data_IF_791784633964
#
_entry.id   IF_791784633964
#
_cell.length_a   1.000
_cell.length_b   1.000
_cell.length_c   1.000
_cell.angle_alpha   90.00
_cell.angle_beta   90.00
_cell.angle_gamma   90.00
#
_symmetry.space_group_name_H-M   'P 1'
#
loop_
_entity.id
_entity.type
_entity.pdbx_description
1 polymer ?
#
# COMPACT_ATOMS: atom_id res chain seq x y z
N UNK A 1 -14.39 25.05 55.85
CA UNK A 1 -13.52 25.05 54.27
C UNK A 1 -14.06 23.96 53.67
N UNK A 2 -15.14 23.46 52.91
CA UNK A 2 -16.26 22.49 52.46
C UNK A 2 -15.25 22.20 50.88
N UNK A 3 -14.08 21.56 50.37
CA UNK A 3 -13.49 21.10 49.71
C UNK A 3 -14.23 19.93 48.37
N UNK A 4 -15.54 20.05 48.27
CA UNK A 4 -16.03 18.87 47.36
C UNK A 4 -15.69 19.12 46.09
N UNK A 5 -14.34 18.16 45.89
CA UNK A 5 -14.24 17.86 44.61
C UNK A 5 -15.42 16.89 43.94
N UNK A 6 -16.02 18.05 42.92
CA UNK A 6 -17.49 17.37 41.98
C UNK A 6 -16.50 16.09 41.33
N UNK A 7 -17.00 15.00 41.34
CA UNK A 7 -16.28 13.86 40.96
C UNK A 7 -17.71 13.98 39.50
N UNK A 8 -16.76 14.09 38.50
CA UNK A 8 -18.13 14.21 37.26
C UNK A 8 -18.38 12.77 37.29
N UNK A 9 -19.89 12.55 36.71
CA UNK A 9 -20.91 11.32 37.08
C UNK A 9 -20.68 10.88 35.93
N UNK A 10 -20.74 9.85 35.80
CA UNK A 10 -20.08 8.23 35.12
C UNK A 10 -20.88 8.51 33.58
N UNK A 11 -22.17 9.46 33.45
CA UNK A 11 -22.98 9.59 32.25
C UNK A 11 -21.81 10.88 31.16
N UNK A 12 -21.44 11.70 32.50
CA UNK A 12 -21.03 13.00 31.94
C UNK A 12 -19.18 12.49 31.15
N UNK A 13 -18.61 11.07 31.96
CA UNK A 13 -17.33 10.83 31.28
C UNK A 13 -17.42 10.21 30.12
N UNK A 14 -18.67 9.40 29.99
CA UNK A 14 -19.00 8.39 28.84
C UNK A 14 -19.60 9.23 27.57
N UNK A 15 -20.00 10.35 27.95
CA UNK A 15 -20.07 11.34 27.01
C UNK A 15 -19.61 12.66 26.52
N UNK A 16 -18.28 12.87 27.34
CA UNK A 16 -17.06 13.44 26.80
C UNK A 16 -16.26 12.66 25.93
N UNK A 17 -15.71 10.85 26.40
CA UNK A 17 -14.86 9.91 25.63
C UNK A 17 -15.75 10.19 24.02
N UNK A 18 -17.25 9.78 23.88
CA UNK A 18 -18.38 9.70 22.77
C UNK A 18 -17.89 10.57 21.94
N UNK A 19 -17.92 12.15 22.48
CA UNK A 19 -17.52 13.14 21.77
C UNK A 19 -16.48 13.37 21.08
N UNK A 20 -14.88 12.84 22.36
CA UNK A 20 -13.67 13.18 21.99
C UNK A 20 -13.20 11.50 20.81
N UNK A 21 -13.69 10.80 20.82
CA UNK A 21 -13.98 9.51 19.60
C UNK A 21 -14.92 10.09 18.15
N UNK A 22 -16.04 10.76 18.79
CA UNK A 22 -16.48 11.73 17.08
C UNK A 22 -15.30 12.68 16.78
N UNK A 23 -14.83 13.78 17.57
CA UNK A 23 -14.47 14.51 17.20
C UNK A 23 -13.23 13.95 16.45
N UNK A 24 -12.20 12.71 17.37
CA UNK A 24 -11.06 12.38 16.24
C UNK A 24 -11.26 11.20 15.01
N UNK A 25 -12.69 10.66 15.21
CA UNK A 25 -13.31 10.34 13.35
C UNK A 25 -13.35 11.62 12.68
N UNK A 26 -13.95 12.46 13.18
CA UNK A 26 -14.53 13.75 11.89
C UNK A 26 -12.83 14.52 11.98
N UNK A 27 -11.58 14.75 12.21
CA UNK A 27 -10.54 15.56 12.33
C UNK A 27 -9.98 14.40 11.44
N UNK A 28 -9.91 12.30 11.64
CA UNK A 28 -9.33 12.36 11.04
C UNK A 28 -9.80 11.94 9.24
N UNK A 29 -11.31 12.23 9.29
CA UNK A 29 -11.62 12.21 8.05
C UNK A 29 -12.25 13.94 7.60
N UNK A 30 -11.09 14.96 7.68
CA UNK A 30 -10.84 16.37 6.53
C UNK A 30 -11.53 15.90 5.56
N UNK A 31 -12.56 16.57 4.99
CA UNK A 31 -12.51 16.89 3.64
C UNK A 31 -11.75 17.94 3.30
N UNK A 32 -10.54 17.21 2.04
CA UNK A 32 -9.51 17.52 1.41
C UNK A 32 -10.72 18.74 0.56
N UNK A 33 -10.69 20.10 1.21
CA UNK A 33 -10.95 21.00 0.02
C UNK A 33 -10.11 20.88 -0.92
N UNK A 34 -10.47 21.03 -2.06
CA UNK A 34 -9.05 21.00 -3.39
C UNK A 34 -8.51 22.22 -3.12
N UNK A 35 -7.02 22.68 -2.93
CA UNK A 35 -6.81 23.84 -2.32
C UNK A 35 -6.76 24.71 -3.46
N UNK A 36 -7.76 25.67 -3.39
CA UNK A 36 -7.88 27.22 -4.60
C UNK A 36 -6.52 27.77 -4.53
N UNK A 37 -6.08 27.38 -5.57
CA UNK A 37 -4.62 27.62 -6.04
C UNK A 37 -3.94 26.48 -6.46
N UNK A 38 -4.07 25.12 -6.96
CA UNK A 38 -3.23 24.01 -7.13
C UNK A 38 -2.51 24.39 -8.79
N UNK A 39 -1.18 24.63 -8.70
CA UNK A 39 -0.37 24.64 -9.64
C UNK A 39 1.14 23.69 -9.77
N UNK A 40 1.15 23.47 -10.99
CA UNK A 40 2.08 22.52 -10.66
C UNK A 40 3.62 23.39 -10.92
N UNK A 41 4.22 23.40 -10.08
CA UNK A 41 5.58 24.14 -9.66
C UNK A 41 6.88 23.51 -10.34
N UNK A 42 8.02 23.23 -11.15
CA UNK A 42 9.14 23.01 -11.25
C UNK A 42 9.54 22.17 -10.11
N UNK A 43 10.53 21.28 -10.47
CA UNK A 43 11.60 21.40 -9.01
C UNK A 43 12.52 21.68 -9.25
N UNK A 44 13.08 22.25 -10.29
CA UNK A 44 14.40 23.06 -10.82
C UNK A 44 14.80 21.57 -11.73
N UNK A 45 13.68 21.10 -12.41
CA UNK A 45 13.63 19.81 -13.00
C UNK A 45 14.84 18.66 -12.80
N UNK A 46 14.42 17.26 -12.64
CA UNK A 46 15.36 15.93 -12.98
C UNK A 46 15.93 16.26 -14.20
N UNK A 47 17.73 16.43 -14.25
CA UNK A 47 18.38 16.83 -15.68
C UNK A 47 17.68 17.10 -17.02
N UNK A 48 17.41 18.31 -17.37
CA UNK A 48 17.36 19.15 -18.77
C UNK A 48 17.46 18.08 -19.72
N UNK A 49 16.66 17.44 -20.03
CA UNK A 49 16.93 16.20 -21.30
C UNK A 49 16.46 14.53 -21.13
N UNK A 50 16.46 14.03 -19.50
CA UNK A 50 16.45 12.61 -19.37
C UNK A 50 14.92 12.69 -19.63
N UNK A 51 14.20 11.62 -19.81
CA UNK A 51 12.90 11.03 -19.78
C UNK A 51 13.02 10.32 -18.27
N UNK A 52 11.89 10.76 -17.41
CA UNK A 52 11.53 9.89 -16.44
C UNK A 52 10.39 9.02 -16.95
N UNK A 53 10.95 7.66 -16.22
CA UNK A 53 10.42 6.35 -16.72
C UNK A 53 9.54 5.73 -15.23
N UNK A 54 10.07 6.35 -14.16
CA UNK A 54 9.44 5.77 -13.04
C UNK A 54 9.27 6.84 -11.54
N UNK A 55 8.75 6.54 -10.82
CA UNK A 55 8.34 7.74 -9.68
C UNK A 55 8.25 6.63 -8.59
N UNK A 56 8.71 7.05 -7.19
CA UNK A 56 8.20 6.35 -5.90
C UNK A 56 8.36 7.46 -4.92
N UNK A 57 8.14 6.78 -3.90
CA UNK A 57 7.48 8.16 -2.61
C UNK A 57 8.11 6.80 -1.35
N UNK A 58 9.24 7.70 -0.52
CA UNK A 58 9.36 6.59 0.38
C UNK A 58 9.15 7.35 1.37
N UNK A 59 7.76 8.13 1.70
CA UNK A 59 7.49 8.78 2.73
C UNK A 59 8.23 10.20 3.13
N UNK A 60 9.14 10.88 2.77
CA UNK A 60 10.37 11.71 2.82
C UNK A 60 10.87 12.45 1.94
N UNK A 61 10.94 11.96 0.77
CA UNK A 61 11.74 12.22 -0.63
C UNK A 61 10.89 11.64 -1.77
N UNK A 62 11.24 11.68 -2.86
CA UNK A 62 10.78 11.45 -3.84
C UNK A 62 11.86 10.70 -4.83
N UNK A 63 11.79 9.36 -5.56
CA UNK A 63 12.64 8.53 -6.07
C UNK A 63 12.61 8.77 -7.88
N UNK A 64 13.09 9.18 -8.95
CA UNK A 64 13.11 9.04 -10.18
C UNK A 64 14.03 7.97 -11.01
N UNK A 65 13.26 7.25 -11.68
CA UNK A 65 13.99 6.51 -12.83
C UNK A 65 14.25 7.37 -13.93
N UNK A 66 14.85 6.97 -14.90
CA UNK A 66 15.34 7.36 -16.13
C UNK A 66 15.74 6.52 -16.73
N UNK A 67 15.53 7.25 -18.12
CA UNK A 67 15.97 6.74 -19.66
C UNK A 67 17.59 7.35 -19.74
N UNK A 68 18.64 6.37 -18.61
CA UNK A 68 19.58 6.83 -19.11
C UNK A 68 20.89 7.44 -18.75
N UNK A 69 19.98 7.77 -17.38
CA UNK A 69 20.71 8.73 -16.57
C UNK A 69 20.35 8.01 -14.86
N UNK A 70 20.58 7.27 -14.92
CA UNK A 70 19.65 5.56 -13.82
C UNK A 70 18.88 6.46 -12.60
N UNK A 71 19.41 6.36 -11.25
CA UNK A 71 18.06 6.51 -10.36
C UNK A 71 19.05 7.63 -9.84
N UNK A 72 17.53 8.90 -9.58
CA UNK A 72 17.83 10.04 -8.76
C UNK A 72 16.74 10.33 -7.40
N UNK A 73 17.11 10.96 -6.53
CA UNK A 73 16.43 11.63 -5.40
C UNK A 73 16.42 12.53 -5.22
N UNK A 74 14.95 13.03 -4.92
CA UNK A 74 14.65 14.54 -4.71
C UNK A 74 14.69 14.37 -3.15
N UNK A 75 15.16 15.71 -2.57
CA UNK A 75 14.76 16.00 -0.76
C UNK A 75 13.60 17.34 -1.40
N UNK A 76 12.34 17.09 -0.70
CA UNK A 76 11.56 18.42 -0.41
C UNK A 76 11.77 19.40 0.30
N UNK A 77 12.74 19.04 1.49
CA UNK A 77 13.07 20.12 2.32
C UNK A 77 14.17 20.99 1.96
N UNK A 78 14.75 20.00 1.22
CA UNK A 78 15.62 21.04 0.50
C UNK A 78 16.20 21.88 -1.02
N UNK A 79 14.84 21.17 -2.15
CA UNK A 79 14.35 21.17 -3.04
C UNK A 79 15.60 20.85 -4.45
N UNK A 80 16.01 20.30 -3.70
CA UNK A 80 17.27 19.51 -4.58
C UNK A 80 17.60 17.75 -4.84
N UNK A 81 17.63 17.31 -6.37
CA UNK A 81 17.66 16.24 -6.92
C UNK A 81 19.53 16.08 -6.72
N UNK A 82 19.34 14.43 -6.26
CA UNK A 82 21.20 13.97 -6.25
C UNK A 82 20.80 13.08 -7.29
N UNK A 83 21.70 12.56 -7.38
CA UNK A 83 22.21 11.32 -8.11
C UNK A 83 22.69 9.94 -7.29
N UNK A 84 21.81 8.91 -7.23
CA UNK A 84 22.10 8.01 -6.59
C UNK A 84 22.65 6.67 -7.53
N UNK A 85 22.29 6.60 -8.31
CA UNK A 85 22.53 5.44 -9.55
C UNK A 85 24.40 5.15 -9.27
N UNK A 86 25.49 5.85 -9.02
CA UNK A 86 26.58 6.03 -8.97
C UNK A 86 26.99 5.63 -10.35
N UNK A 87 27.76 3.70 -10.17
CA UNK A 87 28.08 3.39 -11.07
C UNK A 87 27.06 2.85 -12.07
N UNK A 88 26.16 2.74 -11.77
CA UNK A 88 24.89 2.41 -12.74
C UNK A 88 23.79 3.65 -13.06
N UNK A 89 24.50 4.60 -13.07
CA UNK A 89 23.94 6.20 -13.47
C UNK A 89 23.94 6.17 -14.94
N UNK A 90 24.31 5.25 -15.62
CA UNK A 90 24.30 5.18 -17.09
C UNK A 90 23.14 4.80 -17.53
N UNK A 91 22.52 3.54 -16.51
CA UNK A 91 21.60 2.98 -17.05
C UNK A 91 20.17 3.12 -17.14
N UNK A 92 19.16 2.62 -18.27
CA UNK A 92 17.70 2.88 -18.20
C UNK A 92 16.97 2.03 -16.81
N UNK A 93 15.96 2.81 -16.35
CA UNK A 93 15.67 2.65 -15.17
C UNK A 93 14.24 2.41 -15.30
N UNK A 94 13.77 0.94 -15.75
CA UNK A 94 12.12 0.91 -16.24
C UNK A 94 11.31 1.23 -14.91
N UNK A 95 11.19 0.46 -13.89
CA UNK A 95 10.70 0.13 -12.69
C UNK A 95 11.43 0.80 -11.25
N UNK A 96 10.44 1.35 -10.59
CA UNK A 96 11.00 1.56 -9.36
C UNK A 96 9.96 0.76 -8.07
N UNK A 97 10.64 0.40 -6.82
CA UNK A 97 9.74 0.03 -5.97
C UNK A 97 10.50 0.36 -4.08
N UNK A 98 9.82 0.71 -3.60
CA UNK A 98 10.00 0.83 -2.22
C UNK A 98 9.51 -0.24 -1.20
N UNK A 99 10.51 -0.96 -0.49
CA UNK A 99 10.35 -1.35 0.83
C UNK A 99 9.90 -1.16 1.91
N UNK A 100 10.37 0.12 2.26
CA UNK A 100 9.91 0.73 3.70
C UNK A 100 11.82 1.04 4.27
N UNK A 101 12.45 0.48 3.52
CA UNK A 101 13.47 0.69 4.15
C UNK A 101 15.02 0.76 3.11
N UNK A 102 14.19 0.00 1.81
CA UNK A 102 15.61 -0.06 0.32
C UNK A 102 14.45 0.59 -0.46
N UNK A 103 15.27 0.72 -1.93
CA UNK A 103 14.90 1.00 -3.10
C UNK A 103 15.08 -0.06 -4.06
N UNK A 104 14.07 -1.02 -4.14
CA UNK A 104 14.14 -1.94 -5.83
C UNK A 104 14.53 -0.79 -6.74
N UNK A 105 14.77 -1.35 -8.07
CA UNK A 105 14.69 -0.60 -9.44
C UNK A 105 15.65 -1.92 -10.38
N UNK A 106 14.79 -1.54 -11.32
CA UNK A 106 15.15 -2.60 -12.52
C UNK A 106 16.00 -1.62 -13.45
N UNK A 107 17.04 -2.21 -13.99
CA UNK A 107 18.40 -1.62 -14.79
C UNK A 107 18.55 -2.41 -16.04
N UNK A 108 18.41 -1.45 -17.50
CA UNK A 108 18.50 -1.92 -18.54
C UNK A 108 19.57 -1.66 -19.23
N UNK A 109 20.69 -1.93 -19.30
CA UNK A 109 21.97 -1.96 -20.57
C UNK A 109 21.82 -1.02 -21.91
N UNK A 110 21.55 0.58 -21.81
CA UNK A 110 21.20 1.14 -23.15
C UNK A 110 21.75 1.17 -24.70
N UNK A 111 23.00 0.14 -24.49
CA UNK A 111 23.19 0.59 -25.62
C UNK A 111 23.28 -1.16 -26.28
N UNK A 112 22.82 -2.06 -25.46
CA UNK A 112 22.86 -3.58 -25.59
C UNK A 112 21.03 -4.09 -25.94
N UNK A 113 20.89 -3.25 -25.26
CA UNK A 113 19.14 -3.09 -24.72
C UNK A 113 18.56 -4.50 -23.76
N UNK A 114 19.93 -5.29 -23.36
CA UNK A 114 19.70 -6.26 -22.28
C UNK A 114 19.30 -5.73 -20.63
N UNK A 115 18.59 -6.46 -20.58
CA UNK A 115 18.11 -6.61 -18.78
C UNK A 115 19.28 -6.91 -17.75
N UNK A 116 19.49 -6.13 -16.85
CA UNK A 116 19.73 -6.25 -16.18
C UNK A 116 19.54 -7.20 -14.76
N UNK A 117 18.21 -7.18 -14.92
CA UNK A 117 17.26 -7.82 -13.60
C UNK A 117 17.34 -6.64 -13.00
N UNK A 118 16.98 -6.84 -11.52
CA UNK A 118 16.98 -5.99 -10.33
C UNK A 118 17.65 -6.13 -9.28
N UNK A 119 18.27 -4.53 -8.46
CA UNK A 119 18.79 -4.23 -7.82
C UNK A 119 18.63 -3.34 -6.47
N UNK A 120 18.90 -3.38 -5.25
CA UNK A 120 17.89 -3.18 -4.50
C UNK A 120 19.32 -1.77 -4.14
N UNK A 121 19.10 -0.51 -3.67
CA UNK A 121 19.55 0.36 -3.07
C UNK A 121 19.40 0.17 -1.45
N UNK A 122 20.36 0.57 -0.59
CA UNK A 122 20.30 0.60 0.87
C UNK A 122 20.49 1.99 1.20
N UNK A 123 19.76 3.23 1.42
CA UNK A 123 19.88 4.34 1.60
C UNK A 123 20.79 4.87 3.32
N UNK A 124 20.81 3.55 4.42
CA UNK A 124 21.24 3.78 4.94
C UNK A 124 22.91 3.80 5.02
N UNK A 125 23.68 2.73 3.93
CA UNK A 125 24.72 2.77 3.84
C UNK A 125 25.64 2.80 2.48
N UNK A 126 24.15 3.83 1.46
CA UNK A 126 24.95 4.64 -0.03
C UNK A 126 24.76 3.67 -1.07
N UNK A 127 24.58 2.30 -0.99
CA UNK A 127 25.14 0.91 -2.09
C UNK A 127 24.17 0.77 -2.79
N UNK A 128 24.45 -0.05 -3.68
CA UNK A 128 23.35 -0.88 -5.09
C UNK A 128 23.55 -2.33 -4.55
N UNK A 129 22.92 -3.09 -4.40
CA UNK A 129 23.04 -4.36 -4.19
C UNK A 129 22.41 -5.41 -5.39
N UNK A 130 22.88 -6.19 -6.16
CA UNK A 130 22.53 -6.90 -7.52
C UNK A 130 21.33 -8.15 -6.77
N UNK A 131 20.34 -8.21 -6.78
CA UNK A 131 19.41 -9.37 -6.66
C UNK A 131 19.80 -10.86 -7.21
N UNK A 132 20.59 -10.60 -8.17
CA UNK A 132 20.81 -12.05 -9.46
C UNK A 132 19.70 -12.31 -9.57
N UNK A 133 19.45 -14.14 -9.97
CA UNK A 133 18.42 -15.16 -10.57
C UNK A 133 18.13 -14.48 -11.97
N UNK A 134 17.01 -15.40 -12.05
CA UNK A 134 16.10 -15.48 -13.29
C UNK A 134 15.92 -14.35 -13.81
N UNK A 135 15.45 -13.20 -13.24
CA UNK A 135 14.87 -11.85 -14.01
C UNK A 135 16.48 -10.95 -14.49
N UNK A 136 17.66 -11.23 -14.21
CA UNK A 136 18.44 -10.80 -14.68
C UNK A 136 18.91 -10.65 -16.13
N UNK A 137 18.23 -11.92 -17.19
CA UNK A 137 18.06 -12.20 -18.28
C UNK A 137 16.44 -11.72 -18.91
N UNK A 138 16.12 -11.01 -18.34
CA UNK A 138 14.46 -10.82 -18.31
C UNK A 138 14.65 -8.60 -18.67
N UNK A 139 13.71 -8.18 -19.35
CA UNK A 139 13.56 -6.56 -19.40
C UNK A 139 12.87 -6.70 -18.58
N UNK A 140 13.17 -6.14 -17.26
CA UNK A 140 11.95 -5.82 -15.74
C UNK A 140 11.19 -4.88 -16.31
N UNK A 141 9.74 -4.72 -16.52
CA UNK A 141 9.40 -3.33 -16.77
C UNK A 141 8.17 -3.07 -15.99
N UNK A 142 8.02 -3.78 -14.64
CA UNK A 142 7.25 -3.03 -13.80
C UNK A 142 7.84 -3.98 -12.75
N UNK A 143 7.76 -3.20 -10.94
CA UNK A 143 7.86 -3.68 -10.03
C UNK A 143 6.99 -2.83 -8.49
N UNK A 144 6.78 -4.41 -7.88
CA UNK A 144 5.41 -4.22 -6.77
C UNK A 144 5.88 -4.52 -5.23
N UNK A 145 6.29 -3.85 -4.03
CA UNK A 145 6.26 -4.18 -3.50
C UNK A 145 4.82 -4.77 -2.65
N UNK A 146 4.62 -5.96 -2.02
CA UNK A 146 3.36 -6.23 -1.50
C UNK A 146 3.35 -5.88 0.25
N UNK A 147 4.41 -5.58 0.94
CA UNK A 147 4.98 -5.49 2.53
C UNK A 147 5.79 -6.50 2.84
N UNK A 148 6.07 -8.02 2.06
CA UNK A 148 6.92 -8.87 2.27
C UNK A 148 7.72 -9.40 1.31
N UNK A 149 7.27 -9.39 -0.06
CA UNK A 149 7.91 -10.03 -0.84
C UNK A 149 7.91 -8.91 -1.96
N UNK A 150 8.72 -8.46 -3.12
CA UNK A 150 9.12 -7.93 -4.45
C UNK A 150 8.49 -8.56 -5.52
N UNK A 151 7.65 -8.54 -6.57
CA UNK A 151 7.53 -9.07 -7.59
C UNK A 151 7.70 -8.13 -8.57
N UNK A 152 7.94 -8.61 -9.84
CA UNK A 152 9.06 -8.26 -10.96
C UNK A 152 8.07 -9.02 -12.18
N UNK A 153 7.73 -7.72 -12.85
CA UNK A 153 6.70 -7.88 -14.06
C UNK A 153 7.98 -7.84 -14.96
N UNK A 154 7.93 -8.75 -16.28
CA UNK A 154 9.13 -8.96 -17.41
C UNK A 154 8.36 -9.24 -18.55
N UNK A 155 9.22 -8.82 -19.63
CA UNK A 155 9.06 -8.97 -20.93
C UNK A 155 9.45 -10.59 -21.43
N UNK A 156 8.61 -11.22 -21.86
CA UNK A 156 8.41 -12.87 -21.89
C UNK A 156 8.82 -13.69 -20.49
N UNK A 157 9.32 -13.05 -19.53
CA UNK A 157 9.68 -13.84 -18.32
C UNK A 157 8.21 -14.27 -17.11
N UNK A 158 7.11 -13.78 -17.95
CA UNK A 158 5.88 -12.98 -17.07
C UNK A 158 5.92 -12.68 -15.45
N UNK A 159 6.03 -12.93 -14.45
CA UNK A 159 5.72 -11.85 -12.87
C UNK A 159 6.81 -13.07 -12.15
N UNK A 160 8.10 -12.34 -11.30
CA UNK A 160 8.69 -13.34 -10.96
C UNK A 160 8.57 -13.04 -8.87
N UNK A 161 8.96 -13.88 -8.29
CA UNK A 161 8.42 -13.40 -6.89
C UNK A 161 9.83 -13.15 -5.93
N UNK A 162 10.69 -12.62 -5.33
CA UNK A 162 11.90 -12.35 -4.75
C UNK A 162 11.12 -12.26 -3.40
N UNK A 163 12.10 -13.33 -2.73
CA UNK A 163 11.91 -13.59 -1.57
C UNK A 163 13.27 -12.98 -0.61
N UNK A 164 13.02 -11.19 0.21
CA UNK A 164 14.33 -10.53 0.55
C UNK A 164 14.96 -12.05 1.64
N UNK A 165 13.99 -12.52 2.71
CA UNK A 165 14.81 -13.06 3.67
C UNK A 165 15.55 -14.07 3.08
N UNK A 166 15.08 -14.95 1.79
CA UNK A 166 16.05 -16.48 1.18
C UNK A 166 16.99 -15.44 0.37
N UNK A 167 17.07 -14.10 -0.08
CA UNK A 167 17.64 -13.32 -1.29
C UNK A 167 17.49 -14.16 -2.81
N UNK A 168 15.97 -14.82 -2.99
CA UNK A 168 15.96 -15.90 -4.09
C UNK A 168 14.50 -15.02 -4.58
N UNK A 169 15.16 -15.51 -6.40
CA UNK A 169 14.19 -15.22 -6.58
C UNK A 169 13.30 -16.68 -7.63
N UNK A 170 11.80 -16.67 -7.80
CA UNK A 170 11.31 -17.72 -7.70
C UNK A 170 10.26 -17.46 -9.10
N UNK A 171 10.04 -18.08 -9.67
CA UNK A 171 8.48 -18.05 -10.51
C UNK A 171 7.64 -18.35 -10.24
N UNK A 172 6.30 -17.44 -10.83
CA UNK A 172 4.69 -17.76 -10.36
C UNK A 172 4.35 -19.19 -11.23
N UNK A 173 4.88 -18.79 -12.61
CA UNK A 173 4.31 -19.90 -12.98
C UNK A 173 2.78 -19.78 -13.97
N UNK A 174 2.14 -20.39 -14.74
CA UNK A 174 1.82 -20.47 -15.30
C UNK A 174 1.23 -19.83 -16.71
N UNK A 175 0.15 -19.20 -17.35
CA UNK A 175 -0.24 -18.78 -17.79
C UNK A 175 0.70 -17.10 -18.41
N UNK A 176 0.47 -16.31 -17.36
CA UNK A 176 1.73 -15.09 -17.21
C UNK A 176 2.95 -16.01 -17.47
N UNK A 177 3.43 -16.88 -17.42
CA UNK A 177 5.30 -17.50 -16.99
C UNK A 177 5.62 -16.75 -18.90
N UNK A 178 4.65 -16.61 -19.65
CA UNK A 178 5.55 -15.99 -21.46
C UNK A 178 5.32 -15.04 -21.47
N UNK A 179 4.12 -14.17 -20.84
CA UNK A 179 3.57 -13.31 -21.45
C UNK A 179 4.84 -11.60 -20.97
N UNK A 180 4.12 -10.71 -21.80
CA UNK A 180 5.08 -9.76 -21.09
C UNK A 180 4.27 -8.90 -20.02
N UNK A 181 4.35 -8.47 -18.89
CA UNK A 181 3.73 -8.20 -18.07
C UNK A 181 4.35 -6.42 -17.92
N UNK A 182 2.81 -5.37 -18.12
CA UNK A 182 3.33 -3.99 -18.35
C UNK A 182 3.09 -3.40 -17.43
N UNK A 183 1.97 -4.03 -16.50
CA UNK A 183 1.59 -3.46 -14.91
C UNK A 183 1.45 -4.70 -13.49
N UNK A 184 1.82 -4.03 -12.59
CA UNK A 184 1.05 -4.73 -11.11
C UNK A 184 0.37 -3.79 -10.40
N UNK A 185 -0.56 -4.46 -9.94
CA UNK A 185 -1.39 -4.01 -8.18
C UNK A 185 -1.35 -5.10 -7.04
N UNK A 186 -1.80 -4.68 -6.14
CA UNK A 186 -1.75 -5.29 -5.03
C UNK A 186 -2.97 -4.85 -4.17
N UNK A 187 -3.69 -5.69 -3.32
CA UNK A 187 -5.23 -4.90 -3.03
C UNK A 187 -4.82 -5.32 -1.08
N UNK A 188 -4.25 -6.10 -1.06
CA UNK A 188 -3.56 -6.00 0.33
C UNK A 188 -3.88 -7.96 0.72
N UNK A 189 -4.34 -8.95 -0.72
CA UNK A 189 -3.86 -10.17 -0.48
C UNK A 189 -4.09 -11.09 -2.01
N UNK A 190 -4.34 -10.37 -3.09
CA UNK A 190 -4.30 -10.61 -4.40
C UNK A 190 -2.91 -9.98 -5.01
N UNK A 191 -2.20 -10.32 -5.78
CA UNK A 191 -1.62 -9.41 -7.18
C UNK A 191 -2.09 -9.90 -8.24
N UNK A 192 -2.34 -8.15 -8.87
CA UNK A 192 -2.86 -7.84 -10.42
C UNK A 192 -1.74 -8.04 -11.14
N UNK A 193 -1.44 -8.56 -12.46
CA UNK A 193 -1.03 -8.39 -13.56
C UNK A 193 -1.83 -8.00 -14.76
N UNK A 194 -1.70 -6.85 -15.48
CA UNK A 194 -1.86 -6.47 -16.35
C UNK A 194 -0.38 -6.98 -17.47
N UNK A 195 -1.36 -7.42 -19.05
CA UNK A 195 -0.26 -7.96 -19.84
C UNK A 195 -0.53 -7.45 -21.13
N UNK A 196 0.37 -7.80 -22.06
CA UNK A 196 0.12 -7.27 -23.44
C UNK A 196 -0.87 -8.48 -24.08
N UNK A 197 -1.82 -8.10 -24.52
CA UNK A 197 -2.83 -8.77 -25.35
C UNK A 197 -3.79 -9.96 -24.38
N UNK A 198 -3.09 -10.11 -23.38
CA UNK A 198 -4.19 -11.45 -22.36
C UNK A 198 -4.87 -10.43 -21.45
N UNK A 199 -5.13 -9.19 -21.21
CA UNK A 199 -6.21 -8.81 -20.18
C UNK A 199 -4.99 -8.64 -18.54
N UNK A 200 -5.93 -9.17 -17.76
CA UNK A 200 -5.41 -9.22 -16.74
C UNK A 200 -5.64 -10.40 -15.46
N UNK A 201 -4.69 -10.78 -15.03
CA UNK A 201 -4.50 -11.85 -14.31
C UNK A 201 -4.49 -11.95 -12.89
N UNK A 202 -4.47 -12.12 -11.91
CA UNK A 202 -4.78 -12.46 -10.55
C UNK A 202 -4.29 -13.70 -9.94
N UNK A 203 -3.11 -13.14 -9.44
CA UNK A 203 -2.40 -14.48 -8.17
C UNK A 203 -2.76 -14.31 -6.99
N UNK A 204 -2.76 -15.22 -6.17
CA UNK A 204 -2.78 -16.05 -4.89
C UNK A 204 -2.04 -16.10 -4.57
N UNK A 205 -0.80 -15.61 -3.83
CA UNK A 205 0.41 -16.30 -3.40
C UNK A 205 0.18 -16.96 -2.15
N UNK A 206 0.46 -18.28 -2.01
CA UNK A 206 0.82 -18.91 -0.77
C UNK A 206 1.90 -19.74 -0.72
N UNK A 207 2.41 -19.45 0.20
CA UNK A 207 4.50 -20.02 0.75
C UNK A 207 4.55 -21.61 0.59
N UNK A 208 2.89 -22.52 0.75
CA UNK A 208 2.86 -23.80 0.18
C UNK A 208 2.61 -24.16 -1.35
N UNK A 209 2.42 -22.62 -2.06
CA UNK A 209 2.42 -23.15 -3.64
C UNK A 209 3.21 -22.26 -4.55
N UNK A 210 4.54 -22.14 -3.75
CA UNK A 210 5.96 -21.63 -4.17
C UNK A 210 6.81 -22.43 -5.33
N UNK A 211 6.33 -21.69 -6.74
CA UNK A 211 6.72 -21.78 -8.01
C UNK A 211 5.41 -23.07 -8.85
N UNK A 212 4.07 -22.94 -7.87
CA UNK A 212 3.36 -23.53 -8.87
C UNK A 212 2.41 -22.39 -9.05
N UNK A 213 1.93 -22.28 -10.43
CA UNK A 213 0.92 -21.50 -10.95
C UNK A 213 -0.70 -21.43 -10.20
N UNK A 214 -1.08 -20.37 -9.77
CA UNK A 214 -2.68 -19.60 -8.99
C UNK A 214 -3.03 -19.27 -9.88
N UNK A 215 -2.38 -18.20 -11.10
CA UNK A 215 -2.83 -17.46 -11.94
C UNK A 215 -4.72 -17.63 -12.27
N UNK A 216 -5.53 -17.05 -12.03
CA UNK A 216 -7.16 -16.71 -13.32
C UNK A 216 -6.95 -15.52 -13.73
N UNK A 217 -7.12 -15.56 -14.82
CA UNK A 217 -7.87 -14.51 -15.71
C UNK A 217 -8.88 -13.83 -15.05
N UNK A 218 -8.96 -12.20 -15.10
CA UNK A 218 -10.00 -11.67 -14.81
C UNK A 218 -10.41 -10.56 -15.45
N UNK A 219 -9.76 -10.71 -16.54
CA UNK A 219 -9.91 -9.32 -17.90
C UNK A 219 -10.70 -9.63 -18.44
N UNK A 220 -11.53 -10.36 -18.53
CA UNK A 220 -12.48 -11.08 -20.00
C UNK A 220 -13.10 -10.56 -20.15
N UNK A 221 -13.92 -8.96 -19.84
CA UNK A 221 -14.63 -7.87 -20.58
C UNK A 221 -14.05 -6.55 -20.89
N UNK A 222 -12.38 -6.50 -20.71
CA UNK A 222 -11.46 -5.27 -20.93
C UNK A 222 -11.33 -5.71 -22.28
N UNK A 223 -12.01 -4.87 -23.26
CA UNK A 223 -11.87 -4.85 -25.12
C UNK A 223 -10.86 -4.95 -25.84
N UNK A 224 -9.93 -3.88 -24.83
CA UNK A 224 -8.66 -4.12 -25.40
C UNK A 224 -7.39 -4.43 -24.40
N UNK A 225 -7.10 -5.65 -24.88
CA UNK A 225 -6.27 -6.24 -23.72
C UNK A 225 -4.61 -6.28 -23.47
N UNK A 226 -4.22 -5.09 -23.69
CA UNK A 226 -3.05 -4.66 -23.33
C UNK A 226 -3.53 -3.66 -22.39
N UNK A 227 -2.80 -4.13 -21.07
CA UNK A 227 -2.76 -3.27 -19.76
C UNK A 227 -1.79 -2.61 -19.55
N UNK A 228 -1.64 -1.54 -19.91
CA UNK A 228 -0.77 -0.69 -19.52
C UNK A 228 0.03 0.16 -18.13
N UNK A 229 -1.52 0.10 -16.95
CA UNK A 229 -1.60 0.31 -15.70
C UNK A 229 -2.75 -0.31 -15.38
N UNK A 230 -2.25 -0.36 -13.81
CA UNK A 230 -3.02 -1.04 -13.02
C UNK A 230 -2.90 0.03 -11.62
N UNK A 231 -4.30 0.50 -11.19
CA UNK A 231 -4.32 0.84 -9.77
C UNK A 231 -5.83 0.62 -9.11
N UNK A 232 -5.14 0.16 -7.61
CA UNK A 232 -5.64 -0.27 -6.55
C UNK A 232 -6.25 0.88 -6.05
N UNK A 233 -7.70 0.98 -5.55
CA UNK A 233 -8.81 1.80 -4.64
C UNK A 233 -9.31 1.50 -3.40
N UNK A 234 -8.59 0.62 -2.85
CA UNK A 234 -9.81 -0.11 -1.43
C UNK A 234 -10.38 -1.45 -2.02
N UNK A 235 -11.69 -0.97 -2.46
CA UNK A 235 -12.25 -2.03 -3.10
C UNK A 235 -12.27 -2.27 -4.81
N UNK A 236 -11.89 -1.19 -5.42
CA UNK A 236 -12.01 -1.21 -6.98
C UNK A 236 -10.49 -1.39 -7.49
N UNK A 237 -10.47 -2.07 -8.55
CA UNK A 237 -9.02 -2.38 -9.48
C UNK A 237 -9.36 -1.65 -11.08
N UNK A 238 -8.52 -0.24 -10.88
CA UNK A 238 -8.73 0.61 -12.17
C UNK A 238 -7.54 -0.30 -13.40
N UNK A 239 -8.07 -0.18 -14.87
CA UNK A 239 -7.08 -0.72 -15.49
C UNK A 239 -7.25 0.49 -16.83
N UNK A 240 -6.23 1.26 -16.82
CA UNK A 240 -5.87 1.61 -17.99
C UNK A 240 -5.10 0.68 -19.34
N UNK A 241 -5.81 0.95 -20.23
CA UNK A 241 -5.51 0.12 -21.74
C UNK A 241 -4.95 0.79 -22.57
N UNK A 242 -4.30 0.16 -23.57
CA UNK A 242 -3.63 0.80 -25.34
C UNK A 242 -5.08 0.94 -25.71
N UNK A 243 -5.54 2.77 -26.13
CA UNK A 243 -6.33 2.38 -26.79
C UNK A 243 -8.19 2.21 -26.38
N UNK A 244 -8.23 1.76 -25.92
CA UNK A 244 -9.72 0.87 -24.97
C UNK A 244 -9.70 2.10 -23.56
N UNK A 245 -9.55 2.83 -23.39
CA UNK A 245 -9.35 3.47 -22.12
C UNK A 245 -9.11 3.35 -20.68
N UNK A 246 -10.01 3.72 -20.13
CA UNK A 246 -9.58 2.74 -18.42
C UNK A 246 -11.14 2.43 -18.24
N UNK A 247 -11.05 1.06 -17.60
CA UNK A 247 -11.70 -0.06 -16.96
C UNK A 247 -11.73 0.37 -15.58
N UNK A 248 -12.63 -0.24 -14.91
CA UNK A 248 -12.54 -0.94 -13.31
C UNK A 248 -13.71 -1.76 -12.94
N UNK A 249 -13.15 -2.90 -12.20
CA UNK A 249 -14.34 -3.74 -11.66
C UNK A 249 -14.05 -3.35 -10.06
N UNK A 250 -15.04 -4.13 -9.31
CA UNK A 250 -15.32 -4.04 -8.05
C UNK A 250 -14.76 -5.52 -7.39
N UNK A 251 -13.59 -5.47 -6.59
CA UNK A 251 -13.31 -6.58 -6.41
C UNK A 251 -13.56 -6.50 -5.09
N UNK A 252 -14.67 -7.86 -4.77
CA UNK A 252 -15.56 -7.77 -3.71
C UNK A 252 -14.17 -8.14 -2.20
N UNK A 253 -14.39 -7.23 -1.13
CA UNK A 253 -13.60 -7.58 -0.03
C UNK A 253 -14.17 -8.43 0.81
N UNK A 254 -13.55 -9.68 1.51
CA UNK A 254 -14.04 -10.62 2.40
C UNK A 254 -14.59 -9.68 3.43
N UNK A 255 -16.38 -9.99 4.01
CA UNK A 255 -16.66 -8.87 4.93
C UNK A 255 -16.56 -9.07 6.53
N UNK A 256 -15.57 -10.33 6.53
CA UNK A 256 -14.79 -10.80 7.89
C UNK A 256 -13.94 -9.87 8.75
N UNK A 257 -14.07 -8.05 8.15
CA UNK A 257 -13.75 -6.94 8.98
C UNK A 257 -14.79 -6.26 10.57
N UNK A 258 -16.05 -6.20 9.06
CA UNK A 258 -17.10 -5.24 10.02
C UNK A 258 -18.27 -6.11 10.41
N UNK A 259 -17.99 -7.04 10.83
CA UNK A 259 -19.01 -8.39 11.99
C UNK A 259 -17.68 -8.13 13.43
N UNK A 260 -16.86 -8.47 12.71
CA UNK A 260 -15.83 -8.19 14.54
C UNK A 260 -15.45 -6.78 15.13
N UNK A 261 -15.42 -5.76 14.12
CA UNK A 261 -15.47 -4.60 14.87
C UNK A 261 -16.94 -4.05 15.76
N UNK A 262 -18.29 -4.23 14.68
CA UNK A 262 -19.16 -3.79 15.19
C UNK A 262 -19.43 -4.74 16.83
N UNK A 263 -19.10 -6.49 16.42
CA UNK A 263 -19.02 -7.35 17.47
C UNK A 263 -18.54 -6.41 18.81
N UNK A 264 -17.32 -6.47 18.70
CA UNK A 264 -16.58 -5.30 19.60
C UNK A 264 -16.90 -4.72 19.96
N UNK A 265 -17.20 -3.54 19.31
CA UNK A 265 -18.16 -2.41 19.68
C UNK A 265 -19.61 -2.30 20.89
N UNK A 266 -20.42 -3.63 20.13
CA UNK A 266 -21.58 -3.86 21.04
C UNK A 266 -20.97 -4.53 22.65
N UNK A 267 -20.32 -5.44 22.43
CA UNK A 267 -19.19 -6.52 23.62
C UNK A 267 -19.03 -5.10 24.75
N UNK A 268 -18.75 -4.20 24.35
CA UNK A 268 -18.04 -3.10 24.95
C UNK A 268 -19.04 -2.44 26.05
N UNK A 269 -20.11 -1.83 25.07
CA UNK A 269 -21.29 -0.99 25.01
C UNK A 269 -22.30 -1.52 26.18
N UNK A 270 -22.37 -2.91 26.13
CA UNK A 270 -23.26 -3.73 26.81
C UNK A 270 -22.42 -4.14 28.44
N UNK A 271 -21.13 -4.25 28.46
CA UNK A 271 -20.25 -4.46 29.66
C UNK A 271 -20.72 -3.13 30.13
N UNK A 272 -20.41 -1.84 29.34
CA UNK A 272 -20.48 -0.45 30.11
C UNK A 272 -21.82 -0.34 30.41
N UNK A 273 -22.98 -0.73 29.84
CA UNK A 273 -24.23 -0.79 30.39
C UNK A 273 -24.76 -1.55 31.62
N UNK A 274 -24.19 -2.79 31.46
CA UNK A 274 -24.32 -3.50 33.07
C UNK A 274 -23.36 -3.03 34.01
N UNK A 275 -22.56 -2.46 34.13
CA UNK A 275 -21.32 -1.79 34.81
C UNK A 275 -22.30 -0.66 35.81
N UNK A 276 -22.94 0.36 34.68
CA UNK A 276 -24.09 1.52 35.58
C UNK A 276 -25.14 1.20 35.83
N UNK A 277 -25.56 0.22 35.40
CA UNK A 277 -26.59 -0.72 36.06
C UNK A 277 -26.59 -0.98 37.62
N UNK A 278 -25.42 -1.64 37.44
CA UNK A 278 -24.40 -2.34 39.31
C UNK A 278 -24.40 -1.09 39.83
N UNK A 279 -24.18 0.31 39.45
CA UNK A 279 -23.58 1.26 39.97
C UNK A 279 -24.59 2.14 40.87
N UNK A 280 -26.24 2.06 39.71
CA UNK A 280 -27.11 2.47 40.09
C UNK A 280 -28.19 1.89 40.71
N UNK A 281 -27.64 0.27 40.93
CA UNK A 281 -28.75 -0.69 41.83
C UNK A 281 -27.54 -0.49 43.93
N UNK A 282 -26.55 -0.01 43.21
CA UNK A 282 -25.84 -0.26 44.49
C UNK A 282 -26.06 1.14 45.66
N UNK A 283 -26.12 2.43 44.84
CA UNK A 283 -26.82 3.71 44.98
C UNK A 283 -28.34 3.57 45.68
N UNK A 284 -28.93 2.56 45.32
CA UNK A 284 -30.35 2.86 45.69
C UNK A 284 -30.98 1.72 46.72
N UNK A 285 -29.80 1.04 46.73
CA UNK A 285 -29.76 -0.53 47.82
C UNK A 285 -29.88 -0.40 49.09
N UNK A 286 -28.85 0.83 48.55
CA UNK A 286 -28.48 1.96 50.41
C UNK A 286 -28.86 2.37 50.96
N UNK A 287 -30.66 2.73 50.15
CA UNK A 287 -31.41 3.61 50.98
C UNK A 287 -32.78 3.56 51.56
N UNK A 288 -32.60 2.21 51.88
CA UNK A 288 -33.78 1.26 52.24
C UNK A 288 -33.47 0.55 53.70
N UNK A 289 -32.68 1.22 54.81
CA UNK A 289 -33.26 0.50 55.92
C UNK A 289 -32.95 2.12 56.87
N UNK A 290 -34.02 2.54 57.38
CA UNK A 290 -34.04 3.37 58.75
C UNK A 290 -34.95 2.60 59.48
N UNK A 291 -34.71 2.22 60.81
CA UNK A 291 -35.35 1.72 61.69
C UNK A 291 -36.29 2.74 62.54
N UNK A 292 -37.75 2.54 62.28
CA UNK A 292 -38.60 3.10 63.06
C UNK A 292 -38.50 3.70 64.47
N UNK A 293 -38.10 4.49 64.86
CA UNK A 293 -38.21 5.15 66.07
C UNK A 293 -39.29 5.07 66.61
N UNK A 294 -39.86 4.07 67.79
CA UNK A 294 -41.27 4.07 68.28
C UNK A 294 -41.41 5.52 69.62
N UNK A 295 -42.34 6.26 69.55
CA UNK A 295 -42.69 7.11 70.67
C UNK A 295 -42.93 6.35 71.48
N UNK A 296 -42.40 7.18 73.10
CA UNK A 296 -43.10 7.69 74.18
C UNK A 296 -42.28 9.14 74.82
#
# INVERSE_FOLDING_TARGET
MNNRKRALSIPLLLSLVLIVGLLGFFLANGEYTPAAGFSWKDTDGLLNGSKVTSLVWDGSGLYAGTSGSGVWRYDPGAGVWADIGGALSSYVIDALAWDGSGLYASFNDPFTGAGRGVWRYDPGEGVWADTGGAPSGYDVTCLLWDGTYLYAGTIYGGVWLYDPWRKAWYGTGGVPGNLEVFSLAWDGVYIYAGTDGDGIWRYAYKPEDRGKSTWTEIGGEVGDRTVNCLAWEGSRLYAGTDGGGVWYTQVSVPKHNIILVIGTVLLVALIAAAAAAIVLLRKFGKRRVSPGGVSA
#
